data_IF_103805320854
#
_entry.id   IF_103805320854
#
_cell.length_a   1.000
_cell.length_b   1.000
_cell.length_c   1.000
_cell.angle_alpha   90.00
_cell.angle_beta   90.00
_cell.angle_gamma   90.00
#
_symmetry.space_group_name_H-M   'P 1'
#
loop_
_entity.id
_entity.type
_entity.pdbx_description
1 polymer ?
#
# COMPACT_ATOMS: atom_id res chain seq x y z
N UNK A 1 -12.18 -51.62 47.71
CA UNK A 1 -13.13 -50.26 47.98
C UNK A 1 -13.00 -49.90 46.90
N UNK A 2 -14.61 -49.71 46.00
CA UNK A 2 -14.49 -49.32 45.43
C UNK A 2 -15.89 -48.50 44.90
N UNK A 3 -16.06 -47.37 44.88
CA UNK A 3 -17.30 -46.84 45.15
C UNK A 3 -18.20 -46.00 43.57
N UNK A 4 -18.94 -46.91 42.79
CA UNK A 4 -19.66 -46.55 42.16
C UNK A 4 -20.72 -45.64 42.41
N UNK A 5 -20.46 -43.86 41.82
CA UNK A 5 -21.46 -43.41 42.03
C UNK A 5 -22.24 -42.77 40.88
N UNK A 6 -23.44 -43.10 41.04
CA UNK A 6 -24.68 -42.72 40.27
C UNK A 6 -25.49 -41.56 40.16
N UNK A 7 -25.03 -40.62 39.08
CA UNK A 7 -25.65 -39.22 38.76
C UNK A 7 -27.03 -39.32 38.56
N UNK A 8 -28.12 -38.69 39.76
CA UNK A 8 -29.45 -38.75 39.20
C UNK A 8 -29.72 -37.72 38.01
N UNK A 9 -30.26 -37.60 37.45
CA UNK A 9 -30.62 -36.48 36.39
C UNK A 9 -32.13 -35.64 37.27
N UNK A 10 -32.07 -34.56 37.60
CA UNK A 10 -33.45 -34.19 37.60
C UNK A 10 -34.07 -33.10 36.72
N UNK A 11 -35.47 -34.08 36.36
CA UNK A 11 -35.98 -33.10 35.45
C UNK A 11 -37.02 -31.63 35.92
N UNK A 12 -36.40 -30.72 35.58
CA UNK A 12 -37.01 -29.47 36.32
C UNK A 12 -38.55 -29.31 35.01
N UNK A 13 -39.95 -28.79 35.20
CA UNK A 13 -40.84 -28.78 34.62
C UNK A 13 -40.32 -27.37 33.64
N UNK A 14 -40.68 -26.91 32.82
CA UNK A 14 -41.24 -25.70 32.20
C UNK A 14 -42.30 -25.06 32.46
N UNK A 15 -42.20 -23.94 33.44
CA UNK A 15 -43.24 -22.98 32.93
C UNK A 15 -43.33 -21.82 31.81
N UNK A 16 -44.46 -22.18 31.32
CA UNK A 16 -44.98 -21.12 30.37
C UNK A 16 -45.61 -19.70 30.68
N UNK A 17 -44.41 -18.57 30.73
CA UNK A 17 -44.96 -17.26 31.03
C UNK A 17 -45.42 -16.59 29.56
N UNK A 18 -46.45 -16.27 29.62
CA UNK A 18 -47.12 -15.36 28.34
C UNK A 18 -46.41 -13.88 27.89
N UNK A 19 -45.66 -14.02 27.09
CA UNK A 19 -45.56 -12.59 26.59
C UNK A 19 -45.98 -11.65 26.37
N UNK A 20 -46.68 -10.56 26.91
CA UNK A 20 -47.20 -9.71 26.70
C UNK A 20 -46.52 -8.59 25.79
N UNK A 21 -47.05 -8.54 24.49
CA UNK A 21 -46.21 -7.70 23.00
C UNK A 21 -46.97 -6.40 23.55
N UNK A 22 -45.96 -5.20 23.74
CA UNK A 22 -45.78 -4.08 23.60
C UNK A 22 -45.37 -4.05 21.84
N UNK A 23 -46.24 -2.58 21.15
CA UNK A 23 -46.00 -1.99 19.76
C UNK A 23 -44.35 -1.29 20.21
N UNK A 24 -43.94 -1.62 18.90
CA UNK A 24 -42.96 -0.60 18.72
C UNK A 24 -43.13 0.64 18.15
N UNK A 25 -42.75 1.54 18.27
CA UNK A 25 -43.04 2.95 18.07
C UNK A 25 -42.28 3.44 16.36
N UNK A 26 -42.96 3.17 15.29
CA UNK A 26 -42.24 3.71 14.05
C UNK A 26 -41.43 4.49 13.38
N UNK A 27 -40.88 5.04 14.19
CA UNK A 27 -40.38 6.39 13.73
C UNK A 27 -39.00 5.95 12.98
N UNK A 28 -38.94 5.83 11.61
CA UNK A 28 -37.90 5.48 10.77
C UNK A 28 -37.79 6.72 10.25
N UNK A 29 -36.94 7.80 10.66
CA UNK A 29 -36.69 9.27 10.14
C UNK A 29 -35.86 8.23 8.82
N UNK A 30 -35.64 8.43 7.57
CA UNK A 30 -34.97 8.39 6.94
C UNK A 30 -34.12 9.94 6.53
N UNK A 31 -32.77 10.16 7.36
CA UNK A 31 -31.95 10.64 7.34
C UNK A 31 -31.08 10.79 6.09
N UNK A 32 -31.55 11.61 4.88
CA UNK A 32 -30.78 11.99 3.80
C UNK A 32 -29.69 11.81 3.94
N UNK A 33 -28.48 11.07 3.76
CA UNK A 33 -27.14 10.85 4.02
C UNK A 33 -27.03 12.12 2.48
N UNK A 34 -26.61 13.71 3.13
CA UNK A 34 -25.93 14.55 1.70
C UNK A 34 -25.00 13.66 1.15
N UNK A 35 -24.92 13.67 -0.13
CA UNK A 35 -23.98 12.70 -1.07
C UNK A 35 -22.70 13.89 -1.53
N UNK A 36 -22.20 13.57 -0.70
CA UNK A 36 -21.11 15.10 -0.82
C UNK A 36 -20.61 14.06 -2.44
N UNK A 37 -19.97 15.06 -3.14
CA UNK A 37 -19.18 14.52 -4.32
C UNK A 37 -18.47 13.38 -4.15
N UNK A 38 -18.28 12.21 -5.04
CA UNK A 38 -17.14 11.64 -5.05
C UNK A 38 -15.80 12.74 -5.29
N UNK A 39 -14.30 12.25 -4.30
CA UNK A 39 -13.27 12.99 -3.92
C UNK A 39 -12.59 12.66 -5.61
N UNK A 40 -12.40 13.99 -6.06
CA UNK A 40 -11.80 13.61 -7.12
C UNK A 40 -10.56 12.39 -7.62
N UNK A 41 -11.04 11.78 -8.51
CA UNK A 41 -10.23 10.98 -8.79
C UNK A 41 -8.74 11.09 -8.99
N UNK A 42 -7.75 10.78 -8.59
CA UNK A 42 -5.94 11.13 -9.57
C UNK A 42 -6.19 11.12 -10.96
N UNK A 43 -5.12 12.39 -11.43
CA UNK A 43 -4.91 11.96 -12.98
C UNK A 43 -4.03 10.47 -12.52
N UNK A 44 -4.33 10.17 -14.20
CA UNK A 44 -3.70 8.75 -14.22
C UNK A 44 -2.00 8.84 -14.27
N UNK A 45 -1.54 7.61 -13.86
CA UNK A 45 -0.03 7.95 -13.48
C UNK A 45 0.43 7.96 -14.76
N UNK A 46 1.27 9.01 -14.99
CA UNK A 46 2.01 9.34 -16.40
C UNK A 46 3.24 7.74 -16.60
N UNK A 47 3.82 7.10 -15.72
CA UNK A 47 4.06 5.40 -16.23
C UNK A 47 2.83 4.30 -16.03
N UNK A 48 3.45 3.75 -17.20
CA UNK A 48 3.02 2.63 -17.29
C UNK A 48 2.56 1.78 -16.44
N UNK A 49 1.52 1.29 -15.69
CA UNK A 49 1.66 0.06 -14.53
C UNK A 49 2.63 -1.23 -15.02
N UNK A 50 3.16 -1.45 -16.42
CA UNK A 50 3.48 -2.34 -16.66
C UNK A 50 5.21 -2.21 -16.90
N UNK A 51 5.17 -0.88 -16.53
CA UNK A 51 7.04 -0.37 -17.07
C UNK A 51 7.99 -1.13 -16.63
N UNK A 52 8.40 -1.14 -15.55
CA UNK A 52 9.07 -2.25 -14.73
C UNK A 52 8.68 -4.00 -15.35
N UNK A 53 8.08 -4.48 -15.13
CA UNK A 53 8.06 -5.70 -16.08
C UNK A 53 8.77 -5.36 -17.87
N UNK A 54 8.24 -4.66 -18.52
CA UNK A 54 8.75 -4.62 -19.91
C UNK A 54 10.02 -3.79 -19.71
N UNK A 55 10.39 -3.39 -19.15
CA UNK A 55 11.62 -2.60 -18.68
C UNK A 55 12.38 -3.81 -18.84
N UNK A 56 11.96 -4.86 -17.66
CA UNK A 56 13.13 -5.83 -17.40
C UNK A 56 13.23 -6.70 -18.60
N UNK A 57 11.73 -7.17 -19.14
CA UNK A 57 11.94 -8.02 -20.61
C UNK A 57 12.71 -7.56 -21.49
N UNK A 58 12.82 -6.19 -21.67
CA UNK A 58 13.73 -5.50 -23.07
C UNK A 58 15.10 -5.61 -22.96
N UNK A 59 15.65 -5.36 -21.15
CA UNK A 59 16.89 -5.46 -20.72
C UNK A 59 17.13 -6.92 -21.08
N UNK A 60 16.41 -8.21 -20.96
CA UNK A 60 16.39 -9.48 -21.05
C UNK A 60 16.53 -9.90 -22.51
N UNK A 61 15.91 -9.48 -23.13
CA UNK A 61 15.89 -9.56 -24.62
C UNK A 61 17.25 -8.80 -25.46
N UNK A 62 18.16 -8.30 -24.76
CA UNK A 62 19.40 -7.61 -25.43
C UNK A 62 20.20 -8.58 -24.58
N UNK A 63 20.27 -9.02 -23.34
CA UNK A 63 21.23 -9.96 -23.10
C UNK A 63 20.88 -11.39 -23.87
N UNK A 64 19.70 -11.89 -24.18
CA UNK A 64 19.76 -13.06 -24.91
C UNK A 64 20.08 -12.94 -26.11
N UNK A 65 19.87 -11.81 -27.09
CA UNK A 65 20.08 -11.91 -28.16
C UNK A 65 22.17 -12.01 -28.41
N UNK A 66 23.12 -11.69 -27.16
CA UNK A 66 24.39 -11.66 -27.27
C UNK A 66 24.72 -10.30 -26.79
N UNK A 67 25.67 -9.62 -25.87
CA UNK A 67 26.43 -8.93 -25.61
C UNK A 67 27.56 -8.32 -25.62
N UNK A 68 28.42 -7.54 -26.18
CA UNK A 68 30.07 -7.34 -25.71
C UNK A 68 29.87 -7.50 -24.22
N UNK A 69 31.42 -7.62 -24.25
CA UNK A 69 31.37 -7.49 -22.51
C UNK A 69 31.09 -6.47 -21.65
N UNK A 70 32.04 -5.12 -22.80
CA UNK A 70 30.83 -3.27 -21.91
C UNK A 70 29.30 -3.29 -21.92
N UNK A 71 28.79 -3.93 -22.59
CA UNK A 71 27.22 -3.67 -22.44
C UNK A 71 26.67 -4.84 -21.58
N UNK A 72 27.47 -6.04 -20.92
CA UNK A 72 26.84 -7.27 -20.25
C UNK A 72 27.11 -6.11 -18.98
N UNK A 73 28.08 -5.54 -18.78
CA UNK A 73 28.27 -4.67 -17.45
C UNK A 73 27.35 -3.45 -17.13
N UNK A 74 26.84 -2.77 -18.32
CA UNK A 74 25.75 -2.18 -18.46
C UNK A 74 24.22 -2.42 -18.16
N UNK A 75 24.14 -3.67 -18.79
CA UNK A 75 23.02 -4.67 -18.47
C UNK A 75 22.61 -5.12 -17.34
N UNK A 76 23.95 -5.36 -16.82
CA UNK A 76 23.53 -5.52 -15.01
C UNK A 76 23.26 -4.72 -14.32
N UNK A 77 24.14 -3.13 -14.39
CA UNK A 77 23.96 -2.25 -13.59
C UNK A 77 22.30 -1.87 -13.54
N UNK A 78 22.02 -1.95 -14.80
CA UNK A 78 20.62 -1.74 -14.75
C UNK A 78 19.33 -2.93 -14.03
N UNK A 79 19.88 -4.14 -14.09
CA UNK A 79 19.21 -5.24 -13.83
C UNK A 79 19.19 -4.84 -12.07
N UNK A 80 20.54 -4.66 -11.89
CA UNK A 80 20.37 -4.47 -10.15
C UNK A 80 19.66 -3.56 -10.05
N UNK A 81 19.70 -2.33 -10.65
CA UNK A 81 19.16 -0.66 -10.17
C UNK A 81 17.33 -1.22 -10.20
N UNK A 82 16.97 -2.15 -11.13
CA UNK A 82 15.54 -2.46 -11.15
C UNK A 82 15.07 -3.49 -9.82
N UNK A 83 15.98 -4.10 -9.62
CA UNK A 83 15.86 -5.17 -8.83
C UNK A 83 16.09 -4.17 -6.83
N UNK A 84 16.91 -3.88 -7.31
CA UNK A 84 16.92 -2.99 -5.43
C UNK A 84 16.27 -1.91 -5.12
N UNK A 85 15.91 -1.36 -6.57
CA UNK A 85 15.37 0.44 -6.81
C UNK A 85 13.93 -0.09 -6.47
N UNK A 86 13.30 -0.98 -7.46
CA UNK A 86 12.16 -1.05 -7.79
C UNK A 86 10.66 -0.45 -6.82
N UNK A 87 11.02 -0.68 -6.03
CA UNK A 87 10.12 0.16 -5.05
C UNK A 87 9.69 1.82 -5.10
N UNK A 88 11.05 2.67 -5.13
CA UNK A 88 10.95 4.02 -5.21
C UNK A 88 10.68 4.43 -7.11
N UNK A 89 11.11 3.41 -7.75
CA UNK A 89 10.53 3.73 -9.13
C UNK A 89 8.96 3.11 -9.57
N UNK A 90 8.14 2.32 -8.24
CA UNK A 90 6.92 2.07 -8.66
C UNK A 90 6.00 2.74 -8.24
N UNK A 91 6.32 3.14 -6.85
CA UNK A 91 5.31 3.98 -5.75
C UNK A 91 6.33 5.27 -5.86
N UNK A 92 7.11 5.39 -5.58
CA UNK A 92 7.96 6.64 -5.25
C UNK A 92 7.81 8.02 -6.58
N UNK A 93 7.58 7.24 -8.09
CA UNK A 93 7.33 7.84 -9.00
C UNK A 93 5.93 8.48 -9.16
N UNK A 94 4.83 7.92 -8.14
CA UNK A 94 3.50 8.73 -7.90
C UNK A 94 3.77 9.46 -6.33
N UNK A 95 4.95 9.79 -5.97
CA UNK A 95 5.17 10.23 -4.66
C UNK A 95 4.89 9.93 -3.60
N UNK A 96 5.04 8.54 -3.56
CA UNK A 96 4.97 7.61 -2.14
C UNK A 96 6.55 7.88 -1.72
N UNK A 97 6.73 8.12 -0.38
CA UNK A 97 8.16 7.92 0.45
C UNK A 97 8.45 6.05 1.20
N UNK A 98 9.01 5.57 0.31
CA UNK A 98 9.14 4.46 0.29
C UNK A 98 10.68 3.73 1.25
N UNK A 99 10.91 4.88 2.24
CA UNK A 99 11.86 4.42 3.26
C UNK A 99 10.83 3.52 4.37
N UNK A 100 11.82 2.80 4.73
CA UNK A 100 11.55 1.65 5.96
C UNK A 100 10.93 2.23 6.88
N UNK A 101 11.28 3.51 7.74
CA UNK A 101 11.21 4.43 8.66
C UNK A 101 9.91 5.31 8.26
N UNK A 102 9.49 4.98 6.73
CA UNK A 102 8.15 5.98 6.83
C UNK A 102 7.04 4.86 6.19
N UNK A 103 7.19 3.43 5.76
CA UNK A 103 6.78 2.78 5.29
C UNK A 103 5.37 2.49 6.47
N UNK A 104 4.60 2.27 6.09
CA UNK A 104 3.60 1.83 7.00
C UNK A 104 3.55 0.38 7.34
N UNK A 105 3.49 -0.66 6.51
CA UNK A 105 4.09 -1.98 6.58
C UNK A 105 5.20 -2.10 5.59
N UNK A 106 6.48 -2.54 5.67
CA UNK A 106 7.43 -3.04 5.12
C UNK A 106 7.81 -4.63 5.09
N UNK A 107 7.56 -4.92 4.09
CA UNK A 107 7.90 -6.10 3.69
C UNK A 107 7.08 -7.39 4.85
N UNK A 108 5.89 -6.93 5.51
CA UNK A 108 5.09 -7.62 6.18
C UNK A 108 4.68 -8.63 5.32
N UNK A 109 5.23 -10.33 6.23
CA UNK A 109 4.82 -11.43 5.47
C UNK A 109 2.95 -11.36 5.39
N UNK A 110 2.55 -11.76 4.13
CA UNK A 110 1.30 -12.42 3.99
C UNK A 110 1.14 -13.69 5.21
N UNK A 111 0.56 -14.34 5.53
CA UNK A 111 -0.08 -15.89 6.47
C UNK A 111 -0.38 -16.24 5.70
N UNK A 112 -0.55 -17.50 5.40
CA UNK A 112 -1.83 -18.42 4.56
C UNK A 112 -3.27 -18.65 5.65
N UNK A 113 -3.40 -18.12 6.67
CA UNK A 113 -4.60 -17.91 7.01
C UNK A 113 -5.15 -16.70 7.26
N UNK A 114 -5.05 -15.69 5.93
CA UNK A 114 -5.39 -14.52 5.21
C UNK A 114 -6.19 -14.71 4.00
N UNK A 115 -6.25 -16.09 3.47
CA UNK A 115 -6.47 -16.51 2.28
C UNK A 115 -7.91 -17.14 2.56
N UNK A 116 -8.08 -16.82 1.77
CA UNK A 116 -10.12 -17.57 1.90
C UNK A 116 -10.72 -18.87 0.83
N UNK A 117 -11.13 -19.42 1.01
CA UNK A 117 -11.49 -20.78 0.29
C UNK A 117 -11.51 -20.61 -1.47
N UNK A 118 -11.63 -19.42 -1.98
CA UNK A 118 -10.94 -18.43 -3.81
C UNK A 118 -9.75 -19.32 -3.29
N UNK A 119 -8.52 -19.42 -3.08
CA UNK A 119 -7.60 -19.69 -3.01
C UNK A 119 -6.61 -18.42 -3.35
N UNK A 120 -6.92 -17.61 -2.44
CA UNK A 120 -5.98 -16.31 -2.68
C UNK A 120 -6.54 -15.40 -1.18
N UNK A 121 -5.86 -14.35 -0.96
CA UNK A 121 -5.52 -13.37 0.04
C UNK A 121 -7.04 -12.57 0.40
N UNK A 122 -8.03 -12.91 1.20
CA UNK A 122 -9.35 -12.61 1.22
C UNK A 122 -9.26 -10.88 1.39
N UNK A 123 -10.41 -10.43 0.54
CA UNK A 123 -10.79 -9.11 0.09
C UNK A 123 -10.72 -8.05 1.24
N UNK A 124 -11.23 -8.84 2.53
CA UNK A 124 -11.35 -7.43 3.82
C UNK A 124 -9.99 -7.73 4.12
N UNK A 125 -8.77 -8.68 4.27
CA UNK A 125 -7.39 -8.11 4.05
C UNK A 125 -6.67 -7.51 3.92
N UNK A 126 -7.70 -6.49 2.78
CA UNK A 126 -6.63 -5.62 2.23
C UNK A 126 -6.99 -3.99 2.96
N UNK A 127 -7.90 -3.92 3.60
CA UNK A 127 -8.47 -3.16 4.62
C UNK A 127 -7.81 -2.63 5.99
N UNK A 128 -7.31 -3.84 6.46
CA UNK A 128 -6.79 -4.60 7.33
C UNK A 128 -5.52 -3.89 7.47
N UNK A 129 -4.64 -4.30 6.05
CA UNK A 129 -3.47 -4.00 5.79
C UNK A 129 -3.38 -2.67 5.79
N UNK A 130 -4.52 -1.86 5.05
CA UNK A 130 -4.55 -0.42 5.05
C UNK A 130 -4.64 0.56 6.35
N UNK A 131 -5.40 -0.43 7.56
CA UNK A 131 -5.21 0.34 8.75
C UNK A 131 -3.90 0.15 9.46
N UNK A 132 -3.52 -1.16 8.90
CA UNK A 132 -2.18 -1.02 10.23
C UNK A 132 -1.14 -0.58 9.80
N UNK A 133 -1.20 0.05 8.69
CA UNK A 133 -0.23 0.61 7.66
C UNK A 133 -0.28 1.76 7.79
N UNK A 134 -1.21 2.83 8.18
CA UNK A 134 -1.78 3.67 8.83
C UNK A 134 -1.47 4.30 10.28
N UNK A 135 -1.64 3.20 11.04
CA UNK A 135 -1.28 3.48 12.38
C UNK A 135 0.20 3.50 12.37
N UNK A 136 1.13 2.50 12.00
CA UNK A 136 2.33 2.39 11.92
C UNK A 136 3.06 3.71 11.17
N UNK A 137 2.43 4.24 10.31
CA UNK A 137 2.43 5.48 9.56
C UNK A 137 2.52 6.51 10.43
N UNK A 138 1.71 6.80 11.35
CA UNK A 138 1.14 7.55 12.54
C UNK A 138 2.18 7.24 13.27
N UNK A 139 2.39 6.36 14.06
CA UNK A 139 3.99 5.92 14.87
C UNK A 139 5.34 6.58 14.46
N UNK A 140 5.46 5.77 13.31
CA UNK A 140 6.43 6.28 12.69
C UNK A 140 7.27 7.78 12.85
N UNK A 141 6.41 9.03 12.56
CA UNK A 141 6.53 10.29 12.54
C UNK A 141 7.10 9.66 14.29
N UNK A 142 6.26 9.86 15.25
CA UNK A 142 6.64 9.98 16.69
C UNK A 142 8.19 8.92 17.16
N UNK A 143 8.48 8.11 16.21
CA UNK A 143 9.94 7.34 16.56
C UNK A 143 10.94 7.83 15.42
N UNK A 144 10.33 8.61 14.70
CA UNK A 144 11.78 8.80 13.73
C UNK A 144 11.93 10.21 12.75
N UNK A 145 10.77 10.90 12.82
CA UNK A 145 10.86 12.14 12.09
C UNK A 145 10.65 13.44 13.44
N UNK A 146 9.65 13.07 14.50
CA UNK A 146 9.55 13.69 15.49
C UNK A 146 9.45 13.26 16.89
N UNK A 147 11.22 12.71 17.34
CA UNK A 147 10.54 12.33 18.69
C UNK A 147 10.65 12.53 20.06
N UNK A 148 10.70 14.30 19.93
CA UNK A 148 10.58 15.22 20.63
C UNK A 148 8.59 14.91 21.29
N UNK A 149 7.70 14.80 19.99
CA UNK A 149 6.75 14.56 20.48
C UNK A 149 5.94 13.27 20.24
N UNK A 150 6.93 12.39 20.76
CA UNK A 150 6.91 10.73 20.25
C UNK A 150 4.72 10.40 21.06
N UNK A 151 4.35 10.99 22.34
CA UNK A 151 3.26 10.35 23.19
C UNK A 151 2.22 11.27 22.59
N UNK A 152 2.46 12.56 22.11
CA UNK A 152 1.09 13.06 20.80
C UNK A 152 0.99 12.46 19.93
N UNK A 153 2.05 11.85 19.23
CA UNK A 153 1.98 11.07 17.67
C UNK A 153 1.29 9.81 17.97
N UNK A 154 1.56 9.30 19.31
CA UNK A 154 1.01 7.73 19.62
C UNK A 154 -0.29 7.87 20.40
N UNK A 155 -0.89 9.19 20.83
CA UNK A 155 -1.76 9.58 21.22
C UNK A 155 -3.31 9.63 20.15
N UNK A 156 -2.99 10.03 18.93
CA UNK A 156 -3.48 10.20 17.67
C UNK A 156 -4.24 8.76 17.01
N UNK A 157 -3.65 7.72 18.08
CA UNK A 157 -4.43 6.11 17.81
C UNK A 157 -4.98 5.90 18.86
N UNK A 158 -5.28 6.68 20.09
CA UNK A 158 -6.25 6.36 20.83
C UNK A 158 -7.40 7.21 21.16
N UNK A 159 -8.40 6.87 21.93
CA UNK A 159 -9.78 8.28 22.26
C UNK A 159 -9.33 9.01 23.61
N UNK A 160 -8.43 9.24 23.60
CA UNK A 160 -7.61 10.29 24.62
C UNK A 160 -7.85 11.35 24.64
N UNK A 161 -7.62 11.94 23.10
CA UNK A 161 -7.10 13.59 23.29
C UNK A 161 -8.06 13.59 21.23
N UNK A 162 -6.83 14.17 20.91
CA UNK A 162 -6.88 13.85 19.80
C UNK A 162 -6.70 12.87 18.73
N UNK A 163 -7.54 12.16 17.82
CA UNK A 163 -7.16 11.42 17.12
C UNK A 163 -8.29 11.05 15.78
N UNK A 164 -7.27 10.59 15.23
CA UNK A 164 -7.69 10.04 13.65
C UNK A 164 -8.73 8.99 13.75
N UNK A 165 -9.54 9.43 13.28
CA UNK A 165 -10.88 8.47 12.76
C UNK A 165 -11.25 8.18 10.83
N UNK A 166 -11.13 7.01 10.52
CA UNK A 166 -11.34 6.78 9.05
C UNK A 166 -12.83 7.00 8.62
N UNK A 167 -13.15 7.89 8.03
CA UNK A 167 -14.68 8.50 7.59
C UNK A 167 -15.39 7.65 6.67
N UNK A 168 -14.05 7.23 5.43
CA UNK A 168 -13.71 5.85 4.59
C UNK A 168 -13.07 5.67 3.69
N UNK A 169 -13.19 4.06 3.05
CA UNK A 169 -12.38 3.46 2.07
C UNK A 169 -12.57 2.95 1.16
N UNK A 170 -12.20 3.42 0.23
CA UNK A 170 -12.30 2.85 -1.07
C UNK A 170 -11.14 1.89 -1.04
N UNK A 171 -11.37 0.86 -2.29
CA UNK A 171 -10.34 -0.19 -2.17
C UNK A 171 -10.64 -0.89 -3.60
N UNK A 172 -9.64 -0.50 -4.64
CA UNK A 172 -9.01 -0.76 -6.14
C UNK A 172 -8.34 -2.16 -6.10
N UNK A 173 -8.94 -3.73 -6.27
CA UNK A 173 -7.75 -4.42 -5.70
C UNK A 173 -7.74 -4.80 -7.85
N UNK A 174 -6.06 -4.96 -7.50
CA UNK A 174 -5.24 -4.84 -9.03
C UNK A 174 -5.03 -6.64 -9.49
N UNK A 175 -4.90 -7.23 -8.87
CA UNK A 175 -5.13 -8.84 -9.12
C UNK A 175 -4.79 -9.60 -7.31
N UNK A 176 -5.33 -10.72 -7.68
CA UNK A 176 -5.87 -11.45 -6.14
C UNK A 176 -4.21 -12.44 -5.76
N UNK A 177 -3.54 -11.48 -4.55
CA UNK A 177 -2.04 -12.15 -4.85
C UNK A 177 -2.85 -13.61 -3.38
N UNK A 178 -1.59 -14.55 -3.54
CA UNK A 178 -1.54 -15.46 -2.70
C UNK A 178 -0.65 -15.66 -1.72
N UNK A 179 -0.39 -16.65 -1.02
CA UNK A 179 0.52 -16.84 0.22
C UNK A 179 1.18 -18.45 -0.64
N UNK A 180 2.41 -17.82 -0.99
CA UNK A 180 3.28 -16.78 0.07
C UNK A 180 3.88 -15.51 -0.81
N UNK A 181 3.98 -14.38 -0.09
CA UNK A 181 4.31 -12.96 -0.29
C UNK A 181 4.61 -12.40 0.61
N UNK A 182 5.06 -11.42 0.32
CA UNK A 182 5.49 -10.06 1.65
C UNK A 182 4.66 -8.86 0.57
N UNK A 183 4.37 -7.77 1.82
CA UNK A 183 3.81 -6.68 1.35
C UNK A 183 4.46 -5.59 1.99
N UNK A 184 4.22 -4.47 1.04
CA UNK A 184 5.27 -2.78 1.48
C UNK A 184 3.55 -2.27 1.58
N UNK A 185 3.27 -1.43 2.46
CA UNK A 185 1.63 -0.39 2.69
C UNK A 185 2.48 0.41 2.48
N UNK A 186 2.28 1.92 1.82
CA UNK A 186 2.77 3.36 1.60
C UNK A 186 1.54 3.92 2.09
N UNK A 187 1.59 5.48 2.66
CA UNK A 187 0.68 6.41 2.73
C UNK A 187 1.02 7.67 1.86
N UNK A 188 0.34 8.08 1.17
CA UNK A 188 0.66 9.42 0.59
C UNK A 188 -0.54 11.01 0.88
N UNK A 189 -0.10 12.03 1.30
CA UNK A 189 -1.27 12.80 1.53
C UNK A 189 -1.35 12.82 0.44
N UNK A 190 -2.68 13.28 -0.30
CA UNK A 190 -3.13 13.65 -1.67
C UNK A 190 -3.09 15.33 -1.78
N UNK A 191 -3.24 16.02 -0.75
CA UNK A 191 -3.05 17.76 -0.85
C UNK A 191 -2.24 17.78 0.15
N UNK A 192 -1.70 19.06 -0.28
CA UNK A 192 -1.12 19.18 0.91
C UNK A 192 -1.82 20.18 1.97
N UNK A 193 -1.42 20.07 3.60
CA UNK A 193 -2.55 20.26 4.58
C UNK A 193 -2.46 21.80 4.58
N UNK A 194 -3.18 22.25 5.59
CA UNK A 194 -3.14 23.88 5.82
C UNK A 194 -3.87 23.92 7.69
N UNK A 195 -4.02 25.10 7.86
CA UNK A 195 -4.38 25.66 9.15
C UNK A 195 -5.49 24.94 9.40
N UNK A 196 -6.59 24.73 8.20
CA UNK A 196 -8.19 24.87 8.24
C UNK A 196 -8.27 23.11 7.82
N UNK A 197 -7.42 22.38 7.78
CA UNK A 197 -7.50 21.19 7.34
C UNK A 197 -7.99 20.42 8.61
N UNK A 198 -9.31 19.51 8.31
CA UNK A 198 -9.75 18.92 9.39
C UNK A 198 -10.01 17.53 8.79
N UNK A 199 -9.73 16.73 7.86
CA UNK A 199 -9.92 15.66 7.16
C UNK A 199 -8.55 15.75 6.08
N UNK A 200 -8.04 14.74 6.27
CA UNK A 200 -7.07 13.92 6.10
C UNK A 200 -7.35 13.37 4.48
N UNK A 201 -7.14 13.27 3.13
CA UNK A 201 -7.09 12.59 2.30
C UNK A 201 -6.14 11.71 1.73
N UNK A 202 -5.87 10.11 2.12
CA UNK A 202 -4.44 9.46 2.15
C UNK A 202 -4.74 8.96 0.84
N UNK A 203 -3.70 8.70 0.20
CA UNK A 203 -3.56 7.76 -1.10
C UNK A 203 -2.94 6.67 -0.37
N UNK A 204 -3.32 5.09 -0.67
CA UNK A 204 -2.22 3.88 -0.56
C UNK A 204 -1.78 2.96 -1.27
N UNK A 205 -0.65 2.55 -1.51
CA UNK A 205 -0.18 1.64 -1.92
C UNK A 205 -0.46 0.00 -1.38
N UNK A 206 -1.01 -0.68 -1.56
CA UNK A 206 -0.01 -2.22 -1.10
C UNK A 206 0.40 -3.40 -2.43
N UNK A 207 1.72 -2.74 -2.45
CA UNK A 207 2.82 -3.10 -3.04
C UNK A 207 2.84 -5.14 -2.82
N UNK A 208 2.99 -5.90 -3.69
CA UNK A 208 3.37 -7.41 -3.42
C UNK A 208 4.80 -7.59 -3.85
N UNK A 209 5.55 -7.90 -3.12
CA UNK A 209 6.85 -8.06 -3.20
C UNK A 209 7.18 -9.02 -4.35
N UNK A 210 6.45 -10.36 -4.32
CA UNK A 210 6.89 -10.98 -5.49
C UNK A 210 6.61 -10.72 -6.97
N UNK A 211 5.31 -10.26 -6.77
CA UNK A 211 4.96 -9.47 -8.18
C UNK A 211 5.38 -8.46 -8.64
N UNK A 212 6.32 -7.32 -7.50
CA UNK A 212 6.80 -5.99 -7.79
C UNK A 212 6.04 -4.75 -8.26
N UNK A 213 4.87 -5.13 -7.88
CA UNK A 213 3.28 -4.10 -8.39
C UNK A 213 2.51 -4.04 -7.44
N UNK A 214 2.01 -2.89 -7.93
CA UNK A 214 0.14 -2.71 -6.74
C UNK A 214 -0.50 -3.65 -6.73
N UNK A 215 -0.73 -4.26 -5.90
CA UNK A 215 -1.97 -5.56 -5.16
C UNK A 215 -3.22 -4.95 -5.18
N UNK A 216 -3.35 -3.51 -4.75
CA UNK A 216 -4.12 -2.76 -4.63
C UNK A 216 -3.85 -1.11 -3.94
N UNK A 217 -4.70 -0.31 -4.40
CA UNK A 217 -4.88 1.01 -4.23
C UNK A 217 -6.00 1.21 -3.17
N UNK A 218 -5.71 1.85 -2.42
CA UNK A 218 -6.97 2.92 -1.40
C UNK A 218 -6.78 3.98 -1.19
N UNK A 219 -8.37 4.46 -1.19
CA UNK A 219 -8.18 6.10 -0.81
C UNK A 219 -8.69 6.39 0.64
N UNK A 220 -8.03 6.60 1.52
CA UNK A 220 -9.12 6.84 3.04
C UNK A 220 -9.28 8.27 2.79
N UNK A 221 -10.31 8.40 3.73
CA UNK A 221 -10.92 9.81 4.30
C UNK A 221 -10.86 9.47 5.58
N UNK A 222 -9.50 10.68 6.14
CA UNK A 222 -9.07 10.08 7.69
C UNK A 222 -10.09 11.97 8.06
N UNK A 223 -10.74 11.61 9.25
CA UNK A 223 -10.83 12.82 10.15
C UNK A 223 -10.29 13.13 11.32
N UNK A 224 -9.92 14.42 11.30
CA UNK A 224 -9.05 14.60 12.83
C UNK A 224 -10.46 15.04 13.89
N UNK A 225 -10.57 14.45 14.99
CA UNK A 225 -11.35 14.47 15.74
C UNK A 225 -11.08 14.49 17.29
N UNK A 226 -11.18 15.44 17.83
CA UNK A 226 -11.22 16.00 19.64
C UNK A 226 -12.10 14.95 20.79
N UNK A 227 -11.88 14.00 20.70
CA UNK A 227 -12.44 13.26 21.74
C UNK A 227 -13.24 13.52 23.03
N UNK A 228 -12.41 14.31 23.54
CA UNK A 228 -12.97 15.40 24.95
C UNK A 228 -13.74 15.97 24.43
N UNK A 229 -14.01 16.64 23.13
CA UNK A 229 -15.05 17.55 22.98
C UNK A 229 -16.08 16.88 22.08
N UNK A 230 -16.12 16.18 21.36
CA UNK A 230 -16.76 14.62 20.62
C UNK A 230 -17.43 15.68 19.20
N UNK A 231 -16.24 16.69 18.64
CA UNK A 231 -16.08 17.09 17.40
C UNK A 231 -14.78 16.78 16.50
N UNK A 232 -15.08 17.11 15.60
CA UNK A 232 -13.66 17.39 14.40
C UNK A 232 -13.09 18.38 14.93
N UNK A 233 -11.91 18.83 15.00
CA UNK A 233 -10.67 18.95 14.97
C UNK A 233 -10.09 19.55 14.06
N UNK A 234 -9.10 20.29 13.82
CA UNK A 234 -7.79 20.59 12.96
C UNK A 234 -6.66 20.11 13.87
N UNK A 235 -5.42 19.53 13.51
CA UNK A 235 -4.07 19.18 13.55
C UNK A 235 -3.91 19.92 14.25
N UNK A 236 -2.39 19.70 15.56
CA UNK A 236 -1.56 20.53 16.72
C UNK A 236 -0.52 20.67 15.58
N UNK A 237 -0.19 22.11 15.80
CA UNK A 237 0.72 22.50 15.18
C UNK A 237 1.86 22.07 14.23
N UNK A 238 2.39 21.40 15.36
CA UNK A 238 3.84 20.40 15.11
C UNK A 238 3.63 19.59 14.06
N UNK A 239 2.22 18.63 14.28
CA UNK A 239 1.61 17.96 13.27
C UNK A 239 1.28 18.25 11.67
N UNK A 240 1.02 19.62 12.02
CA UNK A 240 0.71 20.01 10.78
C UNK A 240 1.45 20.28 9.50
N UNK A 241 2.75 21.15 10.53
CA UNK A 241 4.10 21.09 9.92
C UNK A 241 4.61 19.66 9.29
N UNK A 242 4.96 18.51 9.82
CA UNK A 242 5.38 17.59 9.52
C UNK A 242 4.70 17.06 8.39
N UNK A 243 2.91 17.07 8.58
CA UNK A 243 2.61 16.50 6.93
C UNK A 243 2.45 17.80 6.23
N UNK A 244 3.07 19.32 6.17
CA UNK A 244 3.67 19.98 5.24
C UNK A 244 4.59 19.72 4.34
N UNK A 245 5.51 19.39 5.14
CA UNK A 245 7.15 19.00 5.13
C UNK A 245 6.76 17.54 4.51
N UNK A 246 6.34 16.31 4.85
CA UNK A 246 5.85 15.31 4.21
C UNK A 246 5.23 15.41 2.64
N UNK A 247 4.09 16.54 2.69
CA UNK A 247 3.58 16.96 0.71
C UNK A 247 4.46 17.15 0.10
N UNK A 248 5.71 17.91 0.45
CA UNK A 248 6.70 18.53 0.00
C UNK A 248 8.02 17.42 -0.22
N UNK A 249 8.23 16.44 0.49
CA UNK A 249 9.19 15.22 0.45
C UNK A 249 8.71 14.11 -0.68
N UNK A 250 6.95 14.25 -0.44
CA UNK A 250 6.53 13.54 -1.69
C UNK A 250 6.49 14.08 -3.49
N UNK A 251 6.41 15.36 -3.11
CA UNK A 251 6.29 16.23 -4.43
C UNK A 251 7.49 15.61 -5.32
N UNK A 252 9.00 16.22 -4.11
CA UNK A 252 10.23 15.81 -4.48
C UNK A 252 10.52 14.34 -5.59
N UNK A 253 10.07 13.49 -4.13
CA UNK A 253 10.28 12.13 -4.40
C UNK A 253 9.84 11.99 -5.82
N UNK A 254 8.47 12.13 -6.02
CA UNK A 254 8.11 11.91 -7.49
C UNK A 254 8.96 12.29 -8.60
N UNK A 255 9.25 13.93 -8.38
CA UNK A 255 9.67 14.03 -9.71
C UNK A 255 11.41 13.53 -9.88
N UNK A 256 12.20 13.23 -8.91
CA UNK A 256 13.32 12.58 -8.62
C UNK A 256 12.94 11.43 -9.40
N UNK A 257 12.03 10.04 -8.90
CA UNK A 257 12.08 8.91 -9.09
C UNK A 257 11.25 9.28 -10.84
N UNK A 258 10.59 9.98 -11.30
CA UNK A 258 10.26 10.21 -12.46
C UNK A 258 11.61 10.56 -13.47
N UNK A 259 12.93 10.90 -12.82
CA UNK A 259 13.60 11.82 -14.02
C UNK A 259 14.52 10.46 -13.86
N UNK A 260 14.64 9.32 -12.60
CA UNK A 260 15.45 7.91 -12.72
C UNK A 260 14.78 7.15 -13.79
N UNK A 261 13.59 7.08 -13.56
CA UNK A 261 12.62 6.16 -14.83
C UNK A 261 13.13 7.03 -16.05
N UNK A 262 13.82 8.29 -16.77
CA UNK A 262 13.82 8.83 -17.86
C UNK A 262 14.88 7.83 -18.17
N UNK A 263 16.08 8.29 -17.14
CA UNK A 263 17.35 7.78 -17.41
C UNK A 263 17.75 6.61 -17.52
N UNK A 264 16.62 5.21 -16.59
CA UNK A 264 16.99 4.03 -16.89
C UNK A 264 16.26 4.02 -18.38
N UNK A 265 15.34 4.11 -19.09
CA UNK A 265 14.84 4.35 -20.08
C UNK A 265 15.81 5.12 -21.22
N UNK A 266 16.67 6.05 -21.29
CA UNK A 266 17.93 6.06 -22.07
C UNK A 266 18.32 4.97 -21.98
N UNK A 267 19.17 4.62 -20.91
CA UNK A 267 19.77 3.77 -21.10
C UNK A 267 19.42 2.18 -21.69
N UNK A 268 18.40 2.01 -21.34
CA UNK A 268 18.08 0.45 -22.17
C UNK A 268 17.96 0.88 -23.46
N UNK A 269 17.15 1.86 -24.06
CA UNK A 269 17.21 1.96 -25.15
C UNK A 269 18.26 2.39 -26.28
N UNK A 270 19.87 2.48 -25.05
CA UNK A 270 20.63 2.75 -26.14
C UNK A 270 21.57 1.44 -26.08
N UNK A 271 21.04 0.69 -24.95
CA UNK A 271 21.73 -0.98 -25.15
C UNK A 271 20.94 -1.97 -26.16
N UNK A 272 19.55 -1.19 -26.70
CA UNK A 272 18.59 -2.07 -27.81
C UNK A 272 19.50 -1.81 -29.19
N UNK A 273 19.79 -0.28 -29.41
CA UNK A 273 20.49 -0.13 -30.82
C UNK A 273 21.50 -0.54 -30.38
N UNK A 274 22.49 -0.72 -29.90
CA UNK A 274 23.77 -1.09 -29.41
C UNK A 274 23.48 -3.02 -29.74
N UNK A 275 22.23 -3.53 -29.71
CA UNK A 275 22.16 -5.05 -29.46
C UNK A 275 21.72 -5.58 -30.99
N UNK A 276 19.99 -5.48 -30.56
CA UNK A 276 19.11 -6.21 -31.25
C UNK A 276 18.64 -5.03 -32.19
N UNK A 277 18.45 -4.39 -31.93
CA UNK A 277 17.37 -2.87 -33.03
C UNK A 277 18.98 -2.55 -33.69
N UNK A 278 19.85 -2.78 -34.15
CA UNK A 278 20.44 -2.38 -35.21
C UNK A 278 20.51 -3.18 -36.52
N UNK A 279 20.79 -2.86 -38.01
CA UNK A 279 20.26 -3.28 -39.07
C UNK A 279 21.26 -3.77 -39.57
N UNK A 280 22.14 -3.84 -39.10
CA UNK A 280 23.50 -5.15 -38.58
C UNK A 280 24.05 -5.89 -37.58
N UNK A 281 22.85 -5.93 -37.30
CA UNK A 281 22.87 -6.98 -36.07
C UNK A 281 22.74 -8.58 -36.40
N UNK A 282 23.94 -9.25 -36.08
CA UNK A 282 23.64 -10.82 -35.79
C UNK A 282 23.69 -11.35 -34.30
N UNK A 283 22.53 -11.90 -34.67
CA UNK A 283 22.48 -12.74 -32.88
C UNK A 283 23.47 -13.39 -32.44
N UNK A 284 24.03 -13.96 -31.01
CA UNK A 284 24.99 -14.66 -30.87
C UNK A 284 24.15 -16.45 -30.59
N UNK A 285 24.66 -17.09 -31.30
CA UNK A 285 23.67 -18.02 -31.46
C UNK A 285 24.85 -18.98 -30.50
N UNK A 286 25.34 -18.71 -29.77
CA UNK A 286 26.63 -19.26 -28.76
C UNK A 286 27.15 -20.36 -29.46
N UNK A 287 28.43 -21.20 -28.68
CA UNK A 287 29.20 -22.00 -29.19
C UNK A 287 28.34 -23.62 -29.58
N UNK A 288 27.18 -23.72 -29.40
CA UNK A 288 26.45 -24.50 -29.81
C UNK A 288 26.15 -24.29 -31.79
N UNK A 289 26.17 -23.33 -32.31
CA UNK A 289 26.40 -23.27 -34.14
C UNK A 289 27.27 -23.36 -34.22
N UNK A 290 28.46 -23.68 -33.71
CA UNK A 290 29.91 -23.59 -34.23
C UNK A 290 30.38 -25.09 -34.66
N UNK A 291 29.52 -26.54 -33.68
CA UNK A 291 29.61 -28.13 -33.38
C UNK A 291 29.08 -28.66 -35.10
N UNK A 292 28.42 -27.52 -35.90
CA UNK A 292 27.42 -28.16 -37.31
C UNK A 292 28.66 -27.94 -38.36
N UNK A 293 29.97 -27.52 -38.31
CA UNK A 293 30.40 -27.32 -39.91
C UNK A 293 31.90 -28.73 -39.77
#
# INVERSE_FOLDING_TARGET
MTATGVIRCASRAATTAAATTKPIPTFLQYRSYSSQAPTPREAPSTVSPRWLSDTKARVGKCITFGLKPEQVDEAGSIVSELGTSWRDLVAGSEGFLTDPKRAGLFRQNIVWGEQDSMGHVNNVMYVRFAESGRCNWTRNYGQYHDPKHRDAWEALLTSKGIGLILKSITVDFKFPMTWPDKISVFHKLRSRPDESTQSLVLDVMILSEAKQRPAARCLEDVVVYDYRVGKKSSLEPFMLNQFKKTFDLQEQAKKDNLAKIQQIEERVRKLEKASWDNPDAVEDMGSAAQQSA
#
